data_IF_038303318086
#
_entry.id   IF_038303318086
#
_cell.length_a   1.000
_cell.length_b   1.000
_cell.length_c   1.000
_cell.angle_alpha   90.00
_cell.angle_beta   90.00
_cell.angle_gamma   90.00
#
_symmetry.space_group_name_H-M   'P 1'
#
loop_
_entity.id
_entity.type
_entity.pdbx_description
1 polymer ?
#
# COMPACT_ATOMS: atom_id res chain seq x y z
N UNK A 1 -11.07 8.89 12.35
CA UNK A 1 -10.35 8.66 11.26
C UNK A 1 -10.78 7.92 9.80
N UNK A 2 -10.92 8.21 8.62
CA UNK A 2 -10.44 7.30 7.58
C UNK A 2 -9.36 7.06 7.07
N UNK A 3 -9.86 5.37 6.82
CA UNK A 3 -8.25 4.74 5.99
C UNK A 3 -9.06 4.24 5.08
N UNK A 4 -8.24 4.36 3.96
CA UNK A 4 -8.18 3.37 2.71
C UNK A 4 -6.99 2.51 2.18
N UNK A 5 -7.43 1.19 2.18
CA UNK A 5 -6.35 0.26 1.81
C UNK A 5 -6.70 0.03 0.46
N UNK A 6 -5.82 0.02 -0.38
CA UNK A 6 -5.67 0.42 -1.93
C UNK A 6 -4.41 -0.92 -2.65
N UNK A 7 -5.23 -1.90 -3.02
CA UNK A 7 -4.19 -3.40 -3.61
C UNK A 7 -4.29 -3.60 -4.88
N UNK A 8 -3.42 -4.08 -5.57
CA UNK A 8 -3.50 -4.98 -6.66
C UNK A 8 -2.83 -6.08 -6.05
N UNK A 9 -3.37 -7.28 -6.67
CA UNK A 9 -3.02 -8.71 -6.54
C UNK A 9 -3.21 -9.61 -7.50
N UNK A 10 -2.40 -10.57 -7.85
CA UNK A 10 -2.21 -11.10 -9.41
C UNK A 10 -2.28 -12.78 -8.39
N UNK A 11 -1.63 -12.93 -7.31
CA UNK A 11 -1.89 -14.32 -6.76
C UNK A 11 -2.98 -14.44 -5.28
N UNK A 12 -2.85 -13.59 -4.61
CA UNK A 12 -3.38 -13.44 -3.82
C UNK A 12 -2.57 -12.95 -2.42
N UNK A 13 -1.27 -12.88 -2.40
CA UNK A 13 -0.38 -12.93 -2.02
C UNK A 13 -0.49 -11.32 -1.47
N UNK A 14 -0.48 -10.32 -1.75
CA UNK A 14 -0.49 -8.83 -1.44
C UNK A 14 -2.03 -8.40 -1.07
N UNK A 15 -3.25 -9.08 -0.93
CA UNK A 15 -4.53 -9.28 -0.71
C UNK A 15 -4.88 -9.90 0.51
N UNK A 16 -4.19 -10.64 1.09
CA UNK A 16 -3.49 -11.16 2.36
C UNK A 16 -2.60 -9.89 2.93
N UNK A 17 -2.56 -9.43 2.70
CA UNK A 17 -1.31 -8.58 3.18
C UNK A 17 -2.48 -7.30 3.16
N UNK A 18 -2.95 -6.93 2.33
CA UNK A 18 -3.79 -5.88 2.54
C UNK A 18 -5.37 -6.25 3.34
N UNK A 19 -5.59 -7.44 3.35
CA UNK A 19 -6.67 -7.99 5.06
C UNK A 19 -6.19 -7.67 6.10
N UNK A 20 -4.96 -7.87 6.22
CA UNK A 20 -4.50 -7.61 7.18
C UNK A 20 -4.07 -5.65 7.98
N UNK A 21 -3.33 -5.54 6.90
CA UNK A 21 -3.50 -4.15 7.29
C UNK A 21 -4.72 -3.68 7.91
N UNK A 22 -6.19 -3.98 7.05
CA UNK A 22 -7.27 -3.49 7.32
C UNK A 22 -7.64 -3.86 9.12
N UNK A 23 -7.23 -4.94 9.30
CA UNK A 23 -7.76 -5.25 10.53
C UNK A 23 -7.18 -4.76 11.83
N UNK A 24 -5.53 -4.31 11.12
CA UNK A 24 -4.81 -3.41 12.57
C UNK A 24 -5.20 -2.02 12.47
N UNK A 25 -5.80 -1.58 11.01
CA UNK A 25 -7.01 -0.25 11.50
C UNK A 25 -7.81 -0.10 11.88
N UNK A 26 -8.29 -1.12 11.58
CA UNK A 26 -10.02 -1.21 12.46
C UNK A 26 -9.77 -1.60 14.25
N UNK A 27 -8.64 -2.08 14.01
CA UNK A 27 -8.56 -2.38 15.90
C UNK A 27 -8.31 -1.28 16.70
N UNK A 28 -8.03 0.11 15.96
CA UNK A 28 -7.33 1.33 16.64
C UNK A 28 -8.69 1.97 16.63
N UNK A 29 -9.47 1.54 15.97
CA UNK A 29 -11.28 2.50 15.85
C UNK A 29 -11.32 3.11 14.46
N UNK A 30 -10.49 3.10 13.38
CA UNK A 30 -10.59 3.81 12.13
C UNK A 30 -11.79 2.83 11.38
N UNK A 31 -12.25 3.51 10.41
CA UNK A 31 -13.56 3.33 9.39
C UNK A 31 -12.41 2.94 8.40
N UNK A 32 -12.26 1.64 7.87
CA UNK A 32 -11.41 1.42 6.40
C UNK A 32 -12.19 0.45 5.50
N UNK A 33 -11.78 1.58 4.17
CA UNK A 33 -12.11 1.00 2.99
C UNK A 33 -11.26 -0.02 2.44
N UNK A 34 -11.31 -1.29 1.96
CA UNK A 34 -10.59 -2.20 1.10
C UNK A 34 -11.29 -1.42 -0.04
N UNK A 35 -9.92 -1.92 -1.14
CA UNK A 35 -10.34 -0.97 -2.33
C UNK A 35 -9.16 -1.61 -3.19
N UNK A 36 -9.24 -2.10 -4.33
CA UNK A 36 -8.55 -2.88 -5.63
C UNK A 36 -8.51 -1.50 -5.85
N UNK A 37 -7.10 -1.09 -7.10
CA UNK A 37 -6.52 -0.29 -7.18
C UNK A 37 -7.86 0.09 -9.01
N UNK A 38 -9.12 -0.53 -9.35
CA UNK A 38 -9.85 0.12 -10.19
C UNK A 38 -10.29 0.47 -9.53
N UNK A 39 -11.08 0.87 -8.03
CA UNK A 39 -11.99 1.06 -7.70
C UNK A 39 -11.26 2.49 -6.75
N UNK A 40 -10.31 2.89 -7.04
CA UNK A 40 -9.61 4.05 -6.35
C UNK A 40 -9.58 5.33 -7.78
N UNK A 41 -8.95 5.98 -7.16
CA UNK A 41 -8.76 7.56 -7.97
C UNK A 41 -8.24 8.42 -7.52
N UNK A 42 -7.94 9.68 -7.97
CA UNK A 42 -7.60 10.94 -7.36
C UNK A 42 -8.70 11.55 -7.22
N UNK A 43 -9.97 11.39 -7.48
CA UNK A 43 -11.09 12.01 -7.54
C UNK A 43 -11.44 11.95 -6.18
N UNK A 44 -11.15 10.62 -5.55
CA UNK A 44 -11.89 10.05 -4.11
C UNK A 44 -10.41 10.07 -3.13
N UNK A 45 -9.28 10.23 -3.43
CA UNK A 45 -8.59 10.41 -2.62
C UNK A 45 -8.94 11.45 -1.30
N UNK A 46 -9.19 12.74 -1.39
CA UNK A 46 -9.29 13.53 -0.27
C UNK A 46 -10.45 13.19 0.83
N UNK A 47 -11.42 12.08 0.65
CA UNK A 47 -12.29 11.08 1.26
C UNK A 47 -11.23 10.29 2.68
N UNK A 48 -10.02 10.61 2.41
CA UNK A 48 -9.54 9.50 3.01
C UNK A 48 -8.31 10.11 3.82
N UNK A 49 -8.18 10.08 5.38
CA UNK A 49 -7.27 10.65 6.44
C UNK A 49 -5.64 10.02 6.00
N UNK A 50 -5.94 8.62 6.01
CA UNK A 50 -4.81 7.91 5.39
C UNK A 50 -5.22 7.14 5.06
N UNK A 51 -3.85 6.71 3.69
CA UNK A 51 -3.45 5.76 2.91
C UNK A 51 -3.05 4.88 2.51
N UNK A 52 -3.13 3.37 2.71
CA UNK A 52 -2.07 2.29 2.81
C UNK A 52 -1.88 1.85 1.05
N UNK A 53 -1.23 1.98 0.80
CA UNK A 53 -0.72 1.46 -0.98
C UNK A 53 -0.24 -0.11 -0.75
N UNK A 54 -0.35 -1.06 -1.38
CA UNK A 54 -0.12 -2.25 -1.67
C UNK A 54 -0.10 -2.44 -3.45
N UNK A 55 1.22 -3.32 -3.73
CA UNK A 55 1.22 -3.60 -4.76
C UNK A 55 2.50 -4.58 -4.83
N UNK A 56 2.23 -5.73 -5.32
CA UNK A 56 3.73 -6.60 -5.89
C UNK A 56 4.87 -6.31 -6.56
N UNK A 57 5.80 -6.45 -6.32
CA UNK A 57 7.29 -6.39 -7.11
C UNK A 57 6.40 -7.01 -8.99
N UNK A 58 6.53 -6.85 -9.24
CA UNK A 58 6.23 -7.02 -10.76
C UNK A 58 7.43 -6.62 -11.94
N UNK A 59 7.65 -8.30 -13.07
CA UNK A 59 8.68 -8.04 -14.38
C UNK A 59 9.57 -7.72 -13.39
N UNK A 60 10.88 -6.29 -14.10
CA UNK A 60 11.81 -5.98 -13.74
C UNK A 60 11.75 -5.14 -12.40
N UNK A 61 11.37 -5.74 -11.16
CA UNK A 61 11.42 -5.18 -9.98
C UNK A 61 10.58 -3.89 -9.88
N UNK A 62 9.14 -3.60 -10.32
CA UNK A 62 8.58 -2.45 -10.77
C UNK A 62 6.91 -2.64 -10.51
N UNK A 63 6.52 -1.70 -9.80
CA UNK A 63 4.90 -1.72 -9.82
C UNK A 63 4.13 -2.39 -11.21
N UNK A 64 2.92 -3.06 -10.74
CA UNK A 64 1.52 -3.55 -11.97
C UNK A 64 1.72 -2.41 -12.77
N UNK A 65 1.80 -2.95 -13.98
CA UNK A 65 2.08 -1.70 -15.35
C UNK A 65 0.88 -1.24 -15.82
N UNK A 66 -0.36 -2.14 -15.62
CA UNK A 66 -1.42 -2.21 -16.37
C UNK A 66 -2.76 -1.10 -15.62
N UNK A 67 -2.39 -1.55 -14.26
CA UNK A 67 -3.53 -1.27 -13.42
C UNK A 67 -3.00 -0.09 -12.43
N UNK A 68 -1.77 -1.30 -11.64
CA UNK A 68 -1.49 -0.34 -10.42
C UNK A 68 -0.84 1.15 -10.30
N UNK A 69 0.11 1.00 -11.38
CA UNK A 69 1.07 2.08 -11.76
C UNK A 69 0.33 3.34 -12.61
N UNK A 70 -0.60 2.99 -13.23
CA UNK A 70 -1.37 4.51 -13.79
C UNK A 70 -2.43 5.02 -12.62
N UNK A 71 -2.99 4.01 -12.24
CA UNK A 71 -3.93 4.90 -10.90
C UNK A 71 -2.53 5.70 -10.18
N UNK A 72 -1.66 5.03 -9.73
CA UNK A 72 -0.57 5.83 -8.27
C UNK A 72 -0.37 6.87 -9.45
N UNK A 73 0.39 7.30 -10.55
CA UNK A 73 0.62 8.11 -11.41
C UNK A 73 0.10 8.96 -11.37
N UNK A 74 -1.36 8.73 -11.32
CA UNK A 74 -2.50 9.87 -11.60
C UNK A 74 -2.63 10.42 -10.31
N UNK A 75 -2.25 9.58 -9.03
CA UNK A 75 -2.38 9.94 -7.84
C UNK A 75 -1.88 11.03 -6.95
N UNK A 76 -0.27 10.22 -7.39
CA UNK A 76 1.19 11.33 -6.96
C UNK A 76 1.22 12.87 -6.66
N UNK A 77 0.18 13.57 -7.68
CA UNK A 77 -0.13 15.07 -7.70
C UNK A 77 -0.57 15.28 -6.55
N UNK A 78 -1.18 14.91 -6.00
CA UNK A 78 -2.73 14.78 -4.66
C UNK A 78 -1.85 14.64 -3.05
N UNK A 79 -0.63 13.65 -3.41
CA UNK A 79 0.30 12.93 -2.05
C UNK A 79 0.52 14.03 -1.53
N UNK A 80 1.13 15.19 -1.71
CA UNK A 80 1.83 15.76 -1.05
C UNK A 80 0.86 16.65 0.42
N UNK A 81 1.68 15.99 1.11
CA UNK A 81 1.29 16.37 3.41
C UNK A 81 0.29 15.06 3.11
N UNK A 82 -0.14 14.15 2.70
CA UNK A 82 -0.55 13.03 2.66
C UNK A 82 0.12 12.23 3.48
N UNK A 83 -0.27 11.38 4.65
CA UNK A 83 0.11 10.49 5.24
C UNK A 83 0.06 9.24 4.82
N UNK A 84 0.69 8.17 4.50
CA UNK A 84 0.81 6.93 3.87
C UNK A 84 1.92 6.13 4.04
N UNK A 85 1.50 4.64 4.01
CA UNK A 85 1.92 3.62 3.90
C UNK A 85 2.05 2.77 2.71
N UNK A 86 3.22 2.06 2.47
CA UNK A 86 3.40 1.00 1.27
C UNK A 86 3.58 -0.44 2.03
N UNK A 87 3.26 -1.38 1.08
CA UNK A 87 3.30 -2.83 1.42
C UNK A 87 3.56 -3.76 0.33
N UNK A 88 3.96 -4.85 0.07
CA UNK A 88 3.57 -5.62 -1.28
C UNK A 88 4.39 -7.09 -0.91
N UNK A 89 4.53 -7.86 -1.77
CA UNK A 89 4.88 -9.31 -1.79
C UNK A 89 6.41 -9.04 -2.71
N UNK A 90 6.85 -9.94 -2.83
CA UNK A 90 8.13 -10.32 -4.32
C UNK A 90 8.30 -11.60 -4.18
N UNK A 91 8.74 -12.02 -5.57
CA UNK A 91 9.40 -13.47 -6.12
C UNK A 91 10.37 -13.55 -6.16
N UNK A 92 11.31 -12.56 -6.45
CA UNK A 92 12.58 -12.55 -6.52
C UNK A 92 13.06 -11.07 -6.96
N UNK A 93 14.63 -10.61 -6.87
CA UNK A 93 14.96 -9.63 -6.19
C UNK A 93 15.57 -9.22 -4.95
N UNK A 94 15.87 -8.10 -4.27
CA UNK A 94 16.00 -8.17 -2.78
C UNK A 94 14.92 -6.90 -2.22
N UNK A 95 14.16 -6.22 -3.33
CA UNK A 95 12.89 -5.06 -2.47
C UNK A 95 13.46 -4.07 -3.13
N UNK A 96 14.24 -4.41 -4.45
CA UNK A 96 14.60 -2.72 -5.22
C UNK A 96 13.49 -2.17 -5.74
N UNK A 97 11.98 -2.27 -6.04
CA UNK A 97 10.84 -1.78 -6.78
C UNK A 97 10.14 -1.12 -5.23
N UNK A 98 10.56 -1.49 -3.81
CA UNK A 98 9.83 -1.08 -2.76
C UNK A 98 10.51 0.19 -2.43
N UNK A 99 12.49 -0.08 -2.89
CA UNK A 99 13.26 1.21 -2.21
C UNK A 99 12.73 2.55 -3.39
N UNK A 100 12.26 1.73 -4.79
CA UNK A 100 12.29 3.31 -5.83
C UNK A 100 10.88 3.29 -5.69
N UNK A 101 9.54 2.89 -5.28
CA UNK A 101 8.58 3.23 -4.67
C UNK A 101 8.54 4.20 -4.01
N UNK A 102 9.64 3.89 -2.45
CA UNK A 102 9.52 5.30 -1.26
C UNK A 102 10.01 5.98 -2.16
N UNK A 103 10.83 5.95 -2.33
CA UNK A 103 11.25 7.62 -3.51
C UNK A 103 11.16 8.37 -4.16
N UNK A 104 9.69 7.91 -5.15
CA UNK A 104 8.47 8.32 -5.71
C UNK A 104 7.78 8.62 -5.19
N UNK A 105 7.15 8.59 -3.76
CA UNK A 105 6.57 9.33 -2.88
C UNK A 105 6.96 10.01 -2.08
N UNK A 106 8.38 10.11 -1.73
CA UNK A 106 9.01 11.50 -1.44
C UNK A 106 9.14 12.11 -2.29
N UNK A 107 9.39 11.88 -3.34
CA UNK A 107 9.20 13.03 -4.56
C UNK A 107 7.97 13.78 -4.98
N UNK A 108 7.02 13.06 -4.65
CA UNK A 108 5.51 13.61 -4.46
C UNK A 108 5.21 14.52 -3.26
N UNK A 109 6.29 14.59 -2.38
CA UNK A 109 5.46 14.81 -1.39
C UNK A 109 4.91 14.26 0.10
N UNK A 110 4.92 12.96 -0.58
CA UNK A 110 3.75 12.44 0.56
C UNK A 110 4.45 12.14 1.82
N UNK A 111 3.83 11.94 2.57
CA UNK A 111 4.51 11.62 4.39
C UNK A 111 4.13 10.43 4.76
N UNK A 112 5.29 9.60 4.34
CA UNK A 112 5.22 7.64 4.63
C UNK A 112 5.82 7.73 6.28
N UNK A 113 4.54 7.59 6.68
CA UNK A 113 4.63 7.70 7.99
C UNK A 113 4.58 6.54 9.16
N UNK A 114 4.90 5.19 8.15
CA UNK A 114 5.27 4.23 8.86
C UNK A 114 6.50 3.31 7.88
N UNK A 115 6.79 2.74 8.44
CA UNK A 115 7.90 1.80 7.77
C UNK A 115 6.99 0.80 6.47
N UNK A 116 7.85 0.34 5.24
CA UNK A 116 6.58 -0.38 4.72
C UNK A 116 7.18 -2.09 4.84
N UNK A 117 6.58 -2.54 4.60
CA UNK A 117 6.20 -4.23 5.18
C UNK A 117 6.15 -5.05 4.00
N UNK A 118 7.31 -5.71 3.77
CA UNK A 118 7.55 -6.31 2.22
C UNK A 118 7.48 -7.97 2.92
N UNK A 119 6.97 -8.96 1.95
CA UNK A 119 6.95 -10.36 2.16
C UNK A 119 7.46 -11.25 0.59
N UNK A 120 8.63 -12.13 1.09
CA UNK A 120 8.63 -13.20 0.22
C UNK A 120 8.17 -13.79 -0.48
N UNK A 121 7.22 -13.74 -1.28
CA UNK A 121 5.83 -14.80 -1.67
C UNK A 121 5.08 -14.90 -0.69
N UNK A 122 4.17 -16.11 -0.88
CA UNK A 122 3.31 -16.25 0.47
C UNK A 122 3.59 -15.26 1.51
N UNK A 123 2.84 -14.38 2.20
CA UNK A 123 2.92 -14.03 3.44
C UNK A 123 2.80 -14.76 4.88
N UNK A 124 3.52 -14.72 5.44
CA UNK A 124 3.71 -15.95 6.98
C UNK A 124 3.35 -14.78 7.75
N UNK A 125 3.07 -15.73 8.88
CA UNK A 125 2.62 -14.98 10.01
C UNK A 125 2.84 -13.81 10.44
N UNK A 126 4.43 -13.62 10.19
CA UNK A 126 5.44 -12.36 10.93
C UNK A 126 4.96 -11.44 9.97
N UNK A 127 5.08 -11.85 8.37
CA UNK A 127 4.67 -10.84 7.60
C UNK A 127 3.37 -10.01 7.91
N UNK A 128 1.72 -10.77 7.81
CA UNK A 128 0.61 -10.89 8.28
C UNK A 128 0.77 -9.84 9.73
N UNK A 129 1.50 -10.10 10.66
CA UNK A 129 1.54 -9.56 12.13
C UNK A 129 2.11 -7.98 11.62
N UNK A 130 2.89 -7.84 11.03
CA UNK A 130 3.93 -6.94 10.44
C UNK A 130 2.86 -5.50 9.58
N UNK A 131 2.01 -6.45 8.80
CA UNK A 131 0.90 -5.51 8.27
C UNK A 131 -0.04 -5.07 9.19
N UNK A 132 -0.90 -6.21 9.97
CA UNK A 132 -1.73 -5.46 10.96
C UNK A 132 -1.03 -4.20 12.25
N UNK A 133 0.37 -4.20 12.07
CA UNK A 133 1.49 -3.36 13.17
C UNK A 133 1.44 -1.97 11.73
N UNK A 134 1.09 -2.51 10.82
CA UNK A 134 1.56 -0.86 9.77
C UNK A 134 -0.49 -0.13 9.66
N UNK A 135 -1.37 -1.27 9.81
CA UNK A 135 -2.60 -0.27 9.50
C UNK A 135 -2.70 0.17 10.72
N UNK A 136 -2.60 -0.24 12.14
CA UNK A 136 -2.32 0.06 13.45
C UNK A 136 -1.45 1.21 13.89
N UNK A 137 -0.26 1.38 12.97
CA UNK A 137 0.14 2.84 13.22
C UNK A 137 -0.22 3.94 12.29
N UNK A 138 -0.72 3.61 11.34
CA UNK A 138 -1.22 4.53 10.00
C UNK A 138 -2.25 5.37 10.60
N UNK A 139 -3.09 4.43 10.98
CA UNK A 139 -4.50 4.78 11.53
C UNK A 139 -4.87 6.12 12.63
#
# INVERSE_FOLDING_TARGET
>A
MKTAVVFWSGTGNTEAMAQSVAEGAKSVGAEVDVLTCDKFNATIIDNYDFIAFGCPSMGAEQLEEDEFEPMFSACAPKLGGKKIALFGSYGWGDGEWMRNWKDDCRDAGANLAVDSVTANNEPDDEALDACKALGAALA
#
